data_IF_684433385663
#
_entry.id   IF_684433385663
#
_cell.length_a   1.000
_cell.length_b   1.000
_cell.length_c   1.000
_cell.angle_alpha   90.00
_cell.angle_beta   90.00
_cell.angle_gamma   90.00
#
_symmetry.space_group_name_H-M   'P 1'
#
loop_
_entity.id
_entity.type
_entity.pdbx_description
1 polymer ?
#
# COMPACT_ATOMS: atom_id res chain seq x y z
N UNK A 1 38.60 -4.55 -27.90
CA UNK A 1 39.62 -5.35 -28.76
C UNK A 1 38.54 -6.54 -29.12
N UNK A 2 37.62 -6.82 -30.06
CA UNK A 2 36.50 -8.02 -30.46
C UNK A 2 37.30 -8.33 -31.28
N UNK A 3 38.50 -9.49 -31.07
CA UNK A 3 38.86 -10.59 -32.04
C UNK A 3 37.76 -11.06 -33.31
N UNK A 4 37.72 -10.29 -34.41
CA UNK A 4 36.55 -11.47 -35.29
C UNK A 4 37.03 -12.49 -35.81
N UNK A 5 36.20 -13.06 -35.44
CA UNK A 5 35.91 -14.72 -35.97
C UNK A 5 37.07 -15.10 -37.49
N UNK A 6 37.62 -15.36 -37.77
CA UNK A 6 37.90 -15.33 -39.12
C UNK A 6 37.39 -16.80 -39.59
N UNK A 7 36.85 -16.91 -40.99
CA UNK A 7 35.65 -17.90 -41.72
C UNK A 7 36.64 -19.06 -41.90
N UNK A 8 37.90 -18.80 -42.19
CA UNK A 8 39.04 -19.91 -42.29
C UNK A 8 38.92 -20.66 -40.80
N UNK A 9 38.47 -20.59 -39.92
CA UNK A 9 39.06 -21.20 -38.94
C UNK A 9 38.04 -22.31 -38.63
N UNK A 10 36.60 -22.27 -39.47
CA UNK A 10 35.63 -23.73 -39.20
C UNK A 10 35.27 -24.70 -40.39
N UNK A 11 36.70 -24.69 -40.37
CA UNK A 11 37.34 -26.18 -41.59
C UNK A 11 37.46 -27.11 -41.71
N UNK A 12 36.72 -27.31 -39.87
CA UNK A 12 37.00 -28.81 -39.52
C UNK A 12 35.50 -29.56 -39.06
N UNK A 13 34.27 -28.75 -38.82
CA UNK A 13 33.12 -29.25 -38.76
C UNK A 13 32.10 -29.14 -39.66
N UNK A 14 31.51 -29.90 -39.93
CA UNK A 14 30.52 -30.70 -40.87
C UNK A 14 29.71 -29.43 -40.56
N UNK A 15 29.05 -29.16 -42.23
CA UNK A 15 28.37 -28.72 -42.49
C UNK A 15 26.77 -28.91 -41.76
N UNK A 16 26.74 -29.87 -41.34
CA UNK A 16 25.87 -30.23 -40.74
C UNK A 16 25.41 -30.09 -39.40
N UNK A 17 26.89 -30.37 -38.47
CA UNK A 17 26.97 -29.86 -37.61
C UNK A 17 26.73 -28.18 -37.04
N UNK A 18 27.47 -27.31 -37.70
CA UNK A 18 27.23 -26.04 -37.79
C UNK A 18 25.48 -25.83 -38.27
N UNK A 19 24.99 -26.35 -39.15
CA UNK A 19 23.65 -26.11 -39.39
C UNK A 19 22.68 -26.57 -37.91
N UNK A 20 22.77 -27.50 -37.86
CA UNK A 20 22.23 -28.15 -36.32
C UNK A 20 22.37 -26.79 -34.97
N UNK A 21 23.18 -26.18 -34.69
CA UNK A 21 23.65 -25.40 -34.07
C UNK A 21 22.68 -24.06 -34.15
N UNK A 22 22.93 -23.26 -35.45
CA UNK A 22 21.82 -22.19 -36.10
C UNK A 22 20.88 -22.80 -35.69
N UNK A 23 19.83 -24.34 -36.30
CA UNK A 23 18.81 -23.98 -36.05
C UNK A 23 18.43 -23.93 -34.38
N UNK A 24 18.90 -24.86 -33.80
CA UNK A 24 19.03 -24.46 -32.07
C UNK A 24 18.69 -23.56 -31.78
N UNK A 25 19.60 -22.87 -31.68
CA UNK A 25 19.75 -21.21 -31.77
C UNK A 25 18.37 -20.03 -32.17
N UNK A 26 18.27 -21.03 -33.30
CA UNK A 26 16.83 -19.89 -33.96
C UNK A 26 15.81 -20.60 -32.69
N UNK A 27 15.67 -21.83 -32.40
CA UNK A 27 14.37 -22.40 -31.76
C UNK A 27 14.34 -21.94 -30.21
N UNK A 28 15.44 -21.83 -29.82
CA UNK A 28 15.61 -20.91 -28.52
C UNK A 28 15.40 -19.48 -28.75
N UNK A 29 15.77 -18.86 -29.10
CA UNK A 29 15.41 -16.85 -29.94
C UNK A 29 13.58 -17.09 -30.02
N UNK A 30 13.21 -18.13 -30.51
CA UNK A 30 11.64 -18.16 -30.77
C UNK A 30 10.93 -18.51 -29.65
N UNK A 31 11.15 -19.10 -29.23
CA UNK A 31 10.65 -19.73 -27.72
C UNK A 31 10.89 -18.93 -26.48
N UNK A 32 11.94 -17.80 -26.49
CA UNK A 32 12.05 -17.20 -25.42
C UNK A 32 11.05 -15.99 -26.25
N UNK A 33 10.73 -15.39 -27.00
CA UNK A 33 10.24 -14.98 -27.61
C UNK A 33 8.23 -14.79 -27.24
N UNK A 34 8.38 -15.51 -27.34
CA UNK A 34 6.77 -16.44 -27.75
C UNK A 34 6.61 -16.57 -25.41
N UNK A 35 7.26 -16.80 -25.17
CA UNK A 35 7.58 -17.18 -23.46
C UNK A 35 7.93 -15.79 -22.53
N UNK A 36 7.52 -14.69 -23.34
CA UNK A 36 7.58 -13.25 -22.79
C UNK A 36 6.20 -12.99 -22.23
N UNK A 37 5.59 -13.03 -20.98
CA UNK A 37 4.11 -12.50 -20.77
C UNK A 37 4.04 -11.52 -20.00
N UNK A 38 3.67 -10.42 -21.01
CA UNK A 38 3.13 -9.39 -20.28
C UNK A 38 3.72 -8.57 -19.55
N UNK A 39 4.75 -8.37 -19.63
CA UNK A 39 5.74 -7.37 -18.66
C UNK A 39 5.89 -5.80 -19.16
N UNK A 40 5.13 -5.57 -20.55
CA UNK A 40 5.17 -4.37 -20.86
C UNK A 40 4.25 -3.56 -20.38
N UNK A 41 4.42 -2.12 -19.64
CA UNK A 41 3.87 -1.23 -19.01
C UNK A 41 2.39 -0.79 -20.46
N UNK A 42 2.77 -0.89 -21.18
CA UNK A 42 1.55 -0.04 -22.35
C UNK A 42 1.00 -1.36 -23.02
N UNK A 43 1.20 -2.73 -22.40
CA UNK A 43 -0.03 -4.37 -22.22
C UNK A 43 -1.77 -3.15 -21.69
N UNK A 44 -2.72 -3.48 -22.34
CA UNK A 44 -3.91 -2.88 -22.16
C UNK A 44 -4.32 -2.97 -20.67
N UNK A 45 -3.69 -4.36 -20.56
CA UNK A 45 -4.42 -4.26 -18.87
C UNK A 45 -3.41 -3.93 -18.14
N UNK A 46 -2.35 -3.48 -18.38
CA UNK A 46 -1.51 -2.93 -17.45
C UNK A 46 -1.98 -1.33 -17.24
N UNK A 47 -2.45 -0.73 -18.32
CA UNK A 47 -2.67 0.49 -18.60
C UNK A 47 -3.79 0.97 -17.65
N UNK A 48 -5.00 0.12 -17.66
CA UNK A 48 -6.06 0.35 -16.93
C UNK A 48 -5.77 0.17 -15.38
N UNK A 49 -5.40 -0.53 -14.98
CA UNK A 49 -5.24 -1.01 -13.61
C UNK A 49 -3.69 0.86 -12.86
N UNK A 50 -3.09 0.69 -13.64
CA UNK A 50 -2.50 2.29 -13.63
C UNK A 50 -3.88 3.88 -13.93
N UNK A 51 -4.72 3.47 -14.44
CA UNK A 51 -5.55 4.53 -14.49
C UNK A 51 -6.51 4.14 -13.28
N UNK A 52 -6.75 2.85 -12.99
CA UNK A 52 -7.47 2.74 -11.50
C UNK A 52 -6.95 3.44 -10.72
N UNK A 53 -6.27 3.20 -10.09
CA UNK A 53 -5.03 3.22 -9.06
C UNK A 53 -5.38 4.82 -8.60
N UNK A 54 -5.62 5.90 -9.83
CA UNK A 54 -6.14 7.16 -9.46
C UNK A 54 -7.18 7.40 -9.02
N UNK A 55 -8.32 6.72 -9.47
CA UNK A 55 -9.57 6.64 -8.86
C UNK A 55 -9.90 5.96 -7.05
N UNK A 56 -9.43 5.21 -6.82
CA UNK A 56 -9.06 4.52 -5.35
C UNK A 56 -8.07 5.34 -4.75
N UNK A 57 -6.98 5.80 -5.09
CA UNK A 57 -6.15 6.78 -4.37
C UNK A 57 -7.08 8.34 -3.96
N UNK A 58 -7.28 9.05 -5.29
CA UNK A 58 -8.44 10.05 -4.70
C UNK A 58 -9.40 9.96 -3.90
N UNK A 59 -10.41 8.96 -4.08
CA UNK A 59 -11.47 8.29 -3.53
C UNK A 59 -10.64 8.57 -1.79
N UNK A 60 -10.02 7.36 -1.88
CA UNK A 60 -8.96 7.81 -0.42
C UNK A 60 -9.23 9.04 0.29
N UNK A 61 -8.55 9.82 -0.46
CA UNK A 61 -8.03 10.90 0.17
C UNK A 61 -9.26 12.09 0.13
N UNK A 62 -10.20 11.64 -0.41
CA UNK A 62 -11.44 12.72 -0.11
C UNK A 62 -12.10 11.91 0.97
N UNK A 63 -12.22 10.87 1.29
CA UNK A 63 -12.35 9.99 2.40
C UNK A 63 -12.23 10.66 3.38
N UNK A 64 -10.70 10.46 3.98
CA UNK A 64 -9.66 11.18 5.09
C UNK A 64 -10.07 12.74 5.29
N UNK A 65 -10.58 13.59 4.01
CA UNK A 65 -10.75 14.82 4.57
C UNK A 65 -11.57 15.00 4.84
N UNK A 66 -13.00 13.82 4.24
CA UNK A 66 -14.20 14.12 5.31
C UNK A 66 -14.41 13.89 6.20
N UNK A 67 -13.31 12.76 7.22
CA UNK A 67 -13.54 12.18 8.53
C UNK A 67 -12.39 13.57 8.76
N UNK A 68 -11.60 14.03 8.55
CA UNK A 68 -10.96 15.39 9.24
C UNK A 68 -11.88 16.49 9.59
N UNK A 69 -12.85 16.99 8.10
CA UNK A 69 -13.43 17.93 8.32
C UNK A 69 -14.49 17.70 9.31
N UNK A 70 -15.06 16.53 9.59
CA UNK A 70 -16.08 15.77 10.81
C UNK A 70 -15.57 16.31 12.04
N UNK A 71 -14.27 15.93 12.26
CA UNK A 71 -13.55 15.99 13.60
C UNK A 71 -13.19 17.52 13.50
N UNK A 72 -13.43 18.33 12.90
CA UNK A 72 -13.65 20.05 13.68
C UNK A 72 -14.59 20.39 13.30
N UNK A 73 -14.92 20.01 12.36
CA UNK A 73 -16.54 20.66 12.36
C UNK A 73 -17.98 20.07 12.98
N UNK A 74 -18.05 19.08 13.30
CA UNK A 74 -19.22 18.10 13.87
C UNK A 74 -20.14 17.70 12.35
N UNK A 75 -19.57 18.00 11.18
CA UNK A 75 -20.28 17.81 9.64
C UNK A 75 -19.79 17.32 9.36
N UNK A 76 -20.33 16.27 7.67
CA UNK A 76 -19.83 15.98 6.74
C UNK A 76 -19.90 17.30 5.98
N UNK A 77 -18.60 17.52 4.82
CA UNK A 77 -19.16 17.99 3.62
C UNK A 77 -19.97 17.32 2.52
N UNK A 78 -20.95 17.96 2.49
CA UNK A 78 -22.15 17.24 1.40
C UNK A 78 -22.44 18.07 0.31
N UNK A 79 -21.84 19.39 -0.09
CA UNK A 79 -22.32 20.37 -0.84
C UNK A 79 -21.04 19.61 -2.01
N UNK A 80 -21.79 19.12 -3.34
CA UNK A 80 -21.37 19.24 -4.78
C UNK A 80 -20.59 20.61 -5.18
N UNK A 81 -20.03 21.41 -4.90
CA UNK A 81 -19.86 22.72 -5.57
C UNK A 81 -18.33 23.44 -4.80
N UNK A 82 -17.77 24.32 -5.67
CA UNK A 82 -16.53 24.50 -5.75
C UNK A 82 -15.83 24.58 -4.19
N UNK A 83 -17.19 25.65 -3.24
CA UNK A 83 -16.67 25.92 -2.06
C UNK A 83 -16.59 24.84 -1.27
N UNK A 84 -17.74 23.97 -1.14
CA UNK A 84 -17.41 22.20 -0.78
C UNK A 84 -16.09 21.61 -1.01
N UNK A 85 -15.83 21.49 -2.02
CA UNK A 85 -14.44 20.98 -2.41
C UNK A 85 -13.14 21.72 -1.87
N UNK A 86 -13.43 23.31 -1.73
CA UNK A 86 -12.06 23.77 -1.33
C UNK A 86 -12.37 23.27 0.55
N UNK A 87 -13.10 23.06 1.19
CA UNK A 87 -13.24 23.34 2.53
C UNK A 87 -12.50 21.74 3.01
N UNK A 88 -12.56 20.49 1.84
CA UNK A 88 -11.94 19.70 1.79
C UNK A 88 -10.81 19.93 2.01
N UNK A 89 -10.11 20.57 1.00
CA UNK A 89 -8.49 21.14 1.04
C UNK A 89 -7.99 19.62 0.55
N UNK A 90 -8.39 19.15 -0.08
CA UNK A 90 -7.76 17.82 -0.59
C UNK A 90 -7.08 17.90 -1.94
N UNK A 91 -6.78 19.15 -2.59
CA UNK A 91 -5.75 19.52 -3.93
C UNK A 91 -6.27 18.36 -5.48
N UNK A 92 -6.99 18.12 -4.97
CA UNK A 92 -8.16 17.47 -5.93
C UNK A 92 -8.74 17.77 -7.22
N UNK A 93 -8.49 17.56 -8.17
CA UNK A 93 -9.39 18.24 -9.45
C UNK A 93 -10.92 17.13 -9.15
N UNK A 94 -11.52 18.37 -9.51
CA UNK A 94 -13.32 17.23 -9.67
C UNK A 94 -13.37 16.81 -11.18
N UNK A 95 -12.76 16.85 -11.75
CA UNK A 95 -12.55 16.11 -13.20
C UNK A 95 -11.21 15.51 -13.97
N UNK A 96 -10.66 14.96 -13.79
CA UNK A 96 -9.58 13.98 -14.25
C UNK A 96 -9.60 13.84 -16.11
N UNK A 97 -9.04 13.06 -16.93
CA UNK A 97 -8.92 12.74 -17.94
C UNK A 97 -9.60 11.36 -17.90
N UNK A 98 -9.37 10.64 -16.46
CA UNK A 98 -10.47 9.56 -16.42
C UNK A 98 -11.54 9.29 -15.46
N UNK A 99 -11.86 10.27 -14.49
CA UNK A 99 -12.73 9.88 -13.43
C UNK A 99 -13.80 11.69 -13.29
N UNK A 100 -14.61 11.61 -13.06
CA UNK A 100 -15.50 12.97 -12.56
C UNK A 100 -15.40 12.36 -11.21
N UNK A 101 -15.49 13.33 -10.41
CA UNK A 101 -15.64 13.08 -8.98
C UNK A 101 -16.01 14.05 -8.23
N UNK A 102 -17.44 13.71 -7.40
CA UNK A 102 -18.61 14.32 -7.01
C UNK A 102 -19.11 13.93 -5.26
N UNK A 103 -19.68 14.54 -4.83
CA UNK A 103 -20.35 14.43 -3.39
C UNK A 103 -21.27 14.17 -3.24
N UNK A 104 -22.09 13.21 -2.07
CA UNK A 104 -23.59 13.47 -1.54
C UNK A 104 -23.81 13.08 -0.34
N UNK A 105 -24.89 14.04 0.29
CA UNK A 105 -24.81 13.22 1.78
C UNK A 105 -25.57 12.19 1.72
N UNK A 106 -25.46 11.36 3.14
CA UNK A 106 -26.08 9.94 3.30
C UNK A 106 -27.05 10.45 5.11
N UNK A 107 -28.16 10.88 4.70
CA UNK A 107 -29.00 11.39 5.64
C UNK A 107 -27.93 12.40 6.13
N UNK A 108 -28.12 12.31 7.65
CA UNK A 108 -27.02 13.57 8.78
C UNK A 108 -25.50 12.48 9.15
N UNK A 109 -25.67 11.23 8.54
CA UNK A 109 -24.69 10.31 9.06
C UNK A 109 -23.77 10.03 8.71
N UNK A 110 -23.59 10.47 7.72
CA UNK A 110 -22.83 9.95 6.45
C UNK A 110 -22.44 11.01 4.86
N UNK A 111 -21.25 10.45 4.19
CA UNK A 111 -21.62 11.10 3.03
C UNK A 111 -20.85 9.81 1.67
N UNK A 112 -21.49 10.24 0.94
CA UNK A 112 -20.66 9.35 -0.47
C UNK A 112 -20.06 10.52 -1.30
N UNK A 113 -18.84 9.79 -1.81
CA UNK A 113 -17.68 10.39 -2.86
C UNK A 113 -18.06 9.38 -3.95
N UNK A 114 -18.08 9.95 -4.94
CA UNK A 114 -17.76 8.98 -6.32
C UNK A 114 -16.97 9.19 -7.00
N UNK A 115 -15.95 8.51 -7.81
CA UNK A 115 -15.37 8.43 -8.53
C UNK A 115 -16.12 7.86 -10.41
N UNK A 116 -16.46 8.63 -10.95
CA UNK A 116 -17.74 7.67 -11.91
C UNK A 116 -16.57 7.55 -13.27
N UNK A 117 -16.35 6.74 -13.88
CA UNK A 117 -15.42 6.92 -15.37
C UNK A 117 -16.60 6.51 -16.23
N UNK A 118 -17.87 6.09 -15.68
CA UNK A 118 -18.58 5.63 -17.05
C UNK A 118 -18.98 6.36 -18.20
N UNK A 119 -18.90 7.68 -18.01
CA UNK A 119 -19.07 8.90 -19.07
C UNK A 119 -17.74 9.21 -19.54
N UNK A 120 -16.56 9.16 -19.03
CA UNK A 120 -15.19 9.52 -19.09
C UNK A 120 -14.53 8.49 -19.98
N UNK A 121 -14.36 7.41 -19.21
CA UNK A 121 -13.97 5.78 -20.04
C UNK A 121 -14.01 4.78 -19.28
N UNK A 122 -15.41 4.03 -20.15
CA UNK A 122 -15.93 2.62 -20.04
C UNK A 122 -14.70 1.44 -19.63
N UNK A 123 -13.65 1.59 -20.12
CA UNK A 123 -12.75 0.84 -19.72
C UNK A 123 -12.05 0.36 -18.21
N UNK A 124 -12.79 1.52 -17.84
CA UNK A 124 -12.21 1.75 -15.98
C UNK A 124 -13.36 1.77 -15.51
N UNK A 125 -13.05 0.79 -13.99
CA UNK A 125 -14.02 0.43 -12.83
C UNK A 125 -14.62 2.02 -12.27
N UNK A 126 -15.40 2.31 -12.09
CA UNK A 126 -15.55 3.36 -10.90
C UNK A 126 -16.22 3.07 -9.60
N UNK A 127 -15.72 4.19 -8.62
CA UNK A 127 -15.32 3.97 -6.99
C UNK A 127 -16.09 5.16 -6.15
N UNK A 128 -17.15 4.25 -5.31
CA UNK A 128 -17.96 4.56 -4.32
C UNK A 128 -16.61 4.77 -2.86
N UNK A 129 -16.53 6.18 -2.28
CA UNK A 129 -16.13 6.22 -0.96
C UNK A 129 -17.55 6.35 -0.03
N UNK A 130 -17.44 5.58 1.20
CA UNK A 130 -18.83 6.20 1.82
C UNK A 130 -17.96 6.57 3.56
N UNK A 131 -18.41 7.27 3.66
CA UNK A 131 -18.26 7.81 4.80
C UNK A 131 -19.30 8.12 6.05
N UNK A 132 -19.06 7.32 7.31
CA UNK A 132 -20.04 7.42 7.91
C UNK A 132 -19.91 7.52 9.64
N UNK A 133 -20.66 7.55 10.44
CA UNK A 133 -20.76 7.49 11.74
C UNK A 133 -21.56 6.12 12.12
N UNK A 134 -21.00 5.07 12.63
CA UNK A 134 -22.11 3.87 13.34
C UNK A 134 -22.10 3.96 14.88
N UNK A 135 -22.80 2.99 15.23
CA UNK A 135 -22.79 3.15 16.72
C UNK A 135 -20.94 2.35 17.06
N UNK A 136 -20.94 2.71 18.54
CA UNK A 136 -19.83 2.04 19.15
C UNK A 136 -19.99 0.71 19.77
N UNK A 137 -19.83 -0.10 19.51
CA UNK A 137 -20.31 -1.85 19.74
C UNK A 137 -19.61 -1.64 21.07
N UNK A 138 -18.61 -0.95 22.09
CA UNK A 138 -18.22 -1.05 23.42
C UNK A 138 -18.82 0.11 24.22
N UNK A 139 -19.34 0.99 23.33
CA UNK A 139 -19.89 1.98 24.17
C UNK A 139 -21.79 2.16 23.56
N UNK A 140 -22.23 2.12 23.85
CA UNK A 140 -23.62 1.68 23.52
C UNK A 140 -23.83 3.96 23.64
N UNK A 141 -24.28 4.62 23.03
CA UNK A 141 -24.73 5.95 22.95
C UNK A 141 -23.39 6.70 21.96
N UNK A 142 -22.25 6.27 22.00
CA UNK A 142 -21.17 7.01 21.34
C UNK A 142 -21.27 6.26 19.65
N UNK A 143 -20.93 7.30 19.07
CA UNK A 143 -20.76 7.16 17.39
C UNK A 143 -19.09 7.04 17.04
N UNK A 144 -18.81 6.51 16.38
CA UNK A 144 -17.57 6.53 16.08
C UNK A 144 -17.42 6.31 14.39
N UNK A 145 -16.86 7.32 13.66
CA UNK A 145 -16.54 7.58 12.11
C UNK A 145 -15.73 6.08 11.61
N UNK A 146 -16.35 6.05 10.42
CA UNK A 146 -16.20 4.43 10.15
C UNK A 146 -15.97 5.30 8.30
N UNK A 147 -15.01 4.60 7.12
CA UNK A 147 -14.76 4.89 6.10
C UNK A 147 -14.20 3.69 4.95
N UNK A 148 -15.27 3.81 3.89
CA UNK A 148 -15.06 2.15 3.12
C UNK A 148 -14.79 2.96 1.61
N UNK A 149 -14.19 1.72 0.55
CA UNK A 149 -13.85 2.09 -0.50
C UNK A 149 -14.71 1.10 -0.79
N UNK A 150 -15.58 1.31 -2.16
CA UNK A 150 -16.15 0.47 -2.96
C UNK A 150 -15.79 0.40 -4.22
N UNK A 151 -15.69 -0.91 -5.05
CA UNK A 151 -15.52 -0.57 -6.58
C UNK A 151 -16.25 -1.22 -7.64
N UNK A 152 -16.90 -1.01 -8.24
CA UNK A 152 -17.96 -1.29 -9.04
C UNK A 152 -17.89 -2.62 -9.78
N UNK A 153 -18.58 -3.88 -10.05
CA UNK A 153 -18.08 -4.98 -10.32
C UNK A 153 -17.91 -5.02 -11.68
N UNK A 154 -18.47 -4.45 -12.60
CA UNK A 154 -17.72 -4.56 -13.90
C UNK A 154 -17.35 -2.55 -14.44
N UNK A 155 -16.60 -2.69 -15.53
CA UNK A 155 -16.32 -1.31 -16.00
C UNK A 155 -16.88 -0.56 -16.83
N UNK A 156 -17.47 0.92 -16.59
CA UNK A 156 -18.63 1.23 -17.23
C UNK A 156 -19.31 1.26 -16.44
N UNK A 157 -19.11 0.53 -15.29
CA UNK A 157 -20.66 0.82 -14.31
C UNK A 157 -20.48 1.97 -13.99
N UNK A 158 -21.73 2.98 -13.65
CA UNK A 158 -22.33 4.15 -12.87
C UNK A 158 -22.12 3.83 -11.33
N UNK A 159 -21.40 4.55 -10.58
CA UNK A 159 -20.67 4.05 -8.99
C UNK A 159 -22.46 4.48 -8.29
N UNK A 160 -23.01 4.10 -7.57
CA UNK A 160 -24.13 3.55 -6.73
C UNK A 160 -23.94 4.37 -5.47
N UNK A 161 -24.86 4.99 -4.73
CA UNK A 161 -24.66 5.58 -3.61
C UNK A 161 -24.69 4.41 -2.11
N UNK A 162 -23.89 4.29 -1.50
CA UNK A 162 -23.38 3.19 -0.31
C UNK A 162 -24.77 3.57 0.83
N UNK A 163 -24.54 2.95 1.86
CA UNK A 163 -25.32 2.88 2.62
C UNK A 163 -24.76 3.08 4.44
N UNK A 164 -25.06 3.73 5.44
CA UNK A 164 -24.68 4.04 6.56
C UNK A 164 -25.87 3.32 7.42
N UNK A 165 -25.51 2.85 8.24
CA UNK A 165 -27.03 2.40 9.42
C UNK A 165 -26.17 1.91 10.67
N UNK A 166 -27.00 2.20 11.38
CA UNK A 166 -26.72 2.27 12.97
C UNK A 166 -25.03 1.54 13.39
N UNK A 167 -25.09 0.67 12.52
CA UNK A 167 -23.80 -0.34 12.77
C UNK A 167 -22.73 -1.01 11.84
N UNK A 168 -22.74 -0.04 10.72
CA UNK A 168 -21.97 -0.47 9.72
C UNK A 168 -22.19 0.24 8.11
N UNK A 169 -21.00 0.86 7.70
CA UNK A 169 -21.35 1.18 6.69
C UNK A 169 -21.00 -0.22 5.23
N UNK A 170 -21.60 0.22 4.57
CA UNK A 170 -22.14 -0.51 3.15
C UNK A 170 -21.88 0.04 1.87
N UNK A 171 -21.04 -1.28 0.87
CA UNK A 171 -21.17 -0.78 -0.42
C UNK A 171 -22.65 -1.33 -1.18
N UNK A 172 -22.88 -0.11 -2.47
CA UNK A 172 -24.09 -0.55 -3.10
C UNK A 172 -24.08 -2.09 -3.89
N UNK A 173 -25.07 -2.74 -4.16
CA UNK A 173 -25.06 -3.98 -4.42
C UNK A 173 -24.23 -4.14 -5.65
N UNK A 174 -24.14 -3.20 -6.67
CA UNK A 174 -23.35 -2.89 -7.69
C UNK A 174 -21.37 -3.41 -7.89
N UNK A 175 -21.38 -3.38 -6.30
CA UNK A 175 -19.85 -3.17 -6.21
C UNK A 175 -19.32 -3.92 -4.94
N UNK A 176 -18.07 -4.23 -4.94
CA UNK A 176 -17.41 -4.88 -3.58
C UNK A 176 -16.62 -3.75 -2.85
N UNK A 177 -16.83 -4.44 -1.92
CA UNK A 177 -15.34 -3.73 -0.65
C UNK A 177 -14.07 -3.97 -1.10
N UNK A 178 -13.56 -2.85 -0.98
CA UNK A 178 -11.90 -3.34 -1.40
C UNK A 178 -10.75 -2.31 -0.46
N UNK A 179 -11.62 -1.47 0.64
CA UNK A 179 -10.81 -1.28 1.71
C UNK A 179 -11.97 -0.75 2.69
N UNK A 180 -11.49 -0.76 4.02
CA UNK A 180 -12.35 -0.47 5.27
C UNK A 180 -11.38 0.36 6.28
N UNK A 181 -11.41 1.37 7.09
CA UNK A 181 -10.88 2.08 7.96
C UNK A 181 -11.94 2.86 9.39
N UNK A 182 -11.28 2.77 10.07
CA UNK A 182 -12.01 3.00 11.32
C UNK A 182 -11.26 4.21 12.22
N UNK A 183 -12.04 5.16 12.63
CA UNK A 183 -11.55 6.90 12.72
C UNK A 183 -11.45 7.62 14.30
N UNK A 184 -11.80 6.30 15.69
CA UNK A 184 -11.91 6.49 16.34
C UNK A 184 -11.47 5.58 17.63
N UNK A 185 -10.71 4.12 16.95
CA UNK A 185 -9.71 3.66 18.34
C UNK A 185 -8.52 4.59 18.66
N UNK A 186 -8.89 5.35 19.82
CA UNK A 186 -8.09 6.01 20.74
C UNK A 186 -6.95 4.86 20.93
N UNK A 187 -5.63 5.65 20.78
CA UNK A 187 -5.27 4.87 22.03
C UNK A 187 -4.93 5.99 23.21
N UNK A 188 -5.31 5.45 24.16
CA UNK A 188 -5.24 6.12 25.60
C UNK A 188 -3.34 6.51 25.62
N UNK A 189 -3.21 7.51 25.19
CA UNK A 189 -2.10 7.92 25.85
C UNK A 189 -1.98 9.67 26.09
N UNK A 190 -2.32 9.89 27.54
CA UNK A 190 -1.76 10.79 28.66
C UNK A 190 -0.34 11.10 28.45
N UNK A 191 0.29 12.28 28.28
CA UNK A 191 1.07 13.54 28.94
C UNK A 191 1.47 14.08 27.49
N UNK A 192 0.59 15.35 28.17
CA UNK A 192 1.83 16.37 28.54
C UNK A 192 2.77 16.60 27.82
N UNK A 193 2.98 17.90 27.16
CA UNK A 193 4.02 19.29 27.36
C UNK A 193 5.73 19.28 26.33
N UNK A 194 5.43 20.29 25.40
CA UNK A 194 6.15 21.47 25.04
C UNK A 194 7.12 21.39 24.41
N UNK A 195 6.95 23.01 23.74
CA UNK A 195 8.28 23.39 23.13
C UNK A 195 9.09 23.44 21.69
N UNK A 196 8.20 24.79 21.03
CA UNK A 196 9.18 25.13 19.70
C UNK A 196 10.45 25.24 19.92
N UNK A 197 11.02 24.69 19.23
CA UNK A 197 12.26 26.04 18.34
C UNK A 197 12.83 25.55 17.09
N UNK A 198 12.92 25.70 15.94
CA UNK A 198 13.70 26.04 15.06
C UNK A 198 15.14 25.52 14.83
N UNK A 199 15.17 25.08 13.31
CA UNK A 199 16.64 25.66 12.23
C UNK A 199 17.52 24.30 11.91
N UNK A 200 18.07 24.04 11.09
CA UNK A 200 18.90 22.79 10.32
C UNK A 200 20.11 23.24 10.15
N UNK A 201 20.66 22.08 10.69
CA UNK A 201 22.12 21.98 9.85
C UNK A 201 22.89 20.97 9.45
N UNK A 202 23.95 20.56 8.26
CA UNK A 202 23.83 19.40 7.75
C UNK A 202 24.96 18.30 8.74
N UNK A 203 25.13 17.59 7.86
CA UNK A 203 26.05 16.74 8.03
C UNK A 203 26.07 15.20 7.23
N UNK A 204 27.03 15.20 6.06
CA UNK A 204 26.67 13.92 5.40
C UNK A 204 28.62 14.16 5.21
N UNK A 205 28.94 12.16 4.84
CA UNK A 205 28.67 10.98 5.14
C UNK A 205 30.05 9.91 5.28
N UNK A 206 30.26 8.81 6.43
CA UNK A 206 30.78 8.03 6.00
C UNK A 206 29.74 6.62 5.99
N UNK A 207 30.22 5.63 4.75
CA UNK A 207 29.29 4.53 4.09
C UNK A 207 29.54 3.20 5.17
N UNK A 208 28.29 2.62 5.96
CA UNK A 208 28.85 1.63 6.54
C UNK A 208 28.72 0.22 5.94
N UNK A 209 29.96 -0.48 6.31
CA UNK A 209 30.22 -1.95 5.82
C UNK A 209 29.36 -2.95 6.06
N UNK A 210 29.50 -3.63 4.91
CA UNK A 210 28.59 -4.35 4.44
C UNK A 210 28.44 -5.72 5.27
N UNK A 211 29.20 -6.45 6.44
CA UNK A 211 29.48 -7.77 6.61
C UNK A 211 29.31 -7.73 8.37
N UNK A 212 28.78 -6.81 9.27
CA UNK A 212 28.37 -7.33 10.28
C UNK A 212 26.95 -7.35 10.41
N UNK A 213 26.42 -8.56 11.48
CA UNK A 213 25.09 -8.88 11.00
C UNK A 213 24.46 -7.98 12.51
N UNK A 214 23.80 -6.72 12.43
CA UNK A 214 23.08 -5.76 12.79
C UNK A 214 23.01 -6.92 14.63
N UNK A 215 23.61 -6.70 15.41
CA UNK A 215 23.00 -7.15 16.89
C UNK A 215 21.17 -6.02 17.05
N UNK A 216 20.76 -5.63 17.81
CA UNK A 216 19.65 -4.96 18.15
C UNK A 216 20.10 -3.55 18.74
N UNK A 217 20.05 -2.62 18.16
CA UNK A 217 20.69 -1.54 17.86
C UNK A 217 20.27 -0.91 19.54
N UNK A 218 20.82 -0.17 20.33
CA UNK A 218 20.05 0.69 21.69
C UNK A 218 19.21 1.77 20.25
N UNK A 219 18.29 2.18 21.06
CA UNK A 219 17.78 3.10 20.15
C UNK A 219 16.52 2.33 19.01
N UNK A 220 15.58 1.54 19.07
CA UNK A 220 14.92 1.42 18.22
C UNK A 220 13.88 1.85 18.20
N UNK A 221 14.00 2.79 16.89
CA UNK A 221 12.45 3.56 16.55
C UNK A 221 11.51 3.02 16.84
N UNK A 222 10.59 3.41 17.75
CA UNK A 222 9.10 3.33 18.24
C UNK A 222 8.27 4.66 17.70
N UNK A 223 7.55 4.28 16.46
CA UNK A 223 6.67 5.53 15.74
C UNK A 223 5.01 5.41 15.78
N UNK A 224 4.73 6.55 16.32
CA UNK A 224 2.97 6.64 16.05
C UNK A 224 2.93 6.65 14.70
N UNK A 225 3.39 6.85 14.43
CA UNK A 225 2.87 7.22 12.78
C UNK A 225 4.04 6.66 11.41
N UNK A 226 3.87 6.11 10.73
CA UNK A 226 4.98 5.70 9.66
C UNK A 226 5.61 6.62 8.94
N UNK A 227 7.10 6.90 8.85
CA UNK A 227 7.58 7.72 8.25
C UNK A 227 8.59 7.52 7.16
N UNK A 228 8.16 7.42 6.18
CA UNK A 228 9.30 6.74 5.14
C UNK A 228 10.60 7.44 4.88
N UNK A 229 10.61 8.81 5.64
CA UNK A 229 11.81 9.98 5.17
C UNK A 229 12.89 9.39 6.77
N UNK A 230 12.08 9.15 7.15
CA UNK A 230 12.54 8.75 8.45
C UNK A 230 13.30 7.45 8.79
N UNK A 231 12.33 7.05 7.97
CA UNK A 231 13.02 5.06 7.77
C UNK A 231 14.36 5.18 6.84
N UNK A 232 14.02 5.82 5.66
CA UNK A 232 15.05 5.82 4.81
C UNK A 232 16.77 6.93 5.31
N UNK A 233 15.99 7.93 6.01
CA UNK A 233 17.40 8.19 6.70
C UNK A 233 18.48 7.25 7.45
N UNK A 234 17.89 6.01 8.47
CA UNK A 234 18.09 4.92 9.23
C UNK A 234 18.98 4.41 7.88
N UNK A 235 18.70 3.78 7.19
CA UNK A 235 19.32 2.86 6.72
C UNK A 235 20.08 3.66 4.98
N UNK A 236 20.09 4.82 5.58
CA UNK A 236 21.74 5.29 4.21
C UNK A 236 22.74 4.47 3.75
N UNK A 237 21.91 3.76 2.50
CA UNK A 237 22.86 2.59 1.47
C UNK A 237 21.93 1.77 0.84
N UNK A 238 22.52 0.85 0.08
CA UNK A 238 22.17 -0.40 0.02
C UNK A 238 21.52 -1.35 0.86
N UNK A 239 20.33 -0.78 1.25
CA UNK A 239 19.55 -1.55 2.55
C UNK A 239 19.49 -3.04 1.67
N UNK A 240 19.45 -4.28 2.85
CA UNK A 240 19.05 -5.67 2.24
C UNK A 240 17.88 -5.57 1.69
N UNK A 241 17.24 -6.19 0.15
CA UNK A 241 16.11 -6.22 0.18
C UNK A 241 15.73 -8.34 0.27
N UNK A 242 14.89 -8.49 0.85
CA UNK A 242 13.85 -9.84 0.65
C UNK A 242 12.74 -10.23 1.30
N UNK A 243 12.83 -11.59 1.43
CA UNK A 243 10.88 -11.99 1.62
C UNK A 243 11.12 -11.69 3.61
N UNK A 244 9.80 -11.24 3.54
CA UNK A 244 9.60 -11.39 4.96
C UNK A 244 8.84 -12.73 5.58
N UNK A 245 9.15 -13.35 6.46
CA UNK A 245 8.36 -14.44 7.40
C UNK A 245 8.68 -13.78 8.85
N UNK A 246 7.06 -13.38 9.21
CA UNK A 246 6.50 -13.49 10.87
C UNK A 246 6.36 -14.68 11.02
N UNK A 247 6.80 -14.79 12.33
CA UNK A 247 6.66 -15.91 13.10
C UNK A 247 5.42 -15.44 14.89
N UNK A 248 4.61 -15.75 14.84
CA UNK A 248 3.83 -15.51 16.11
C UNK A 248 4.13 -16.56 16.78
N UNK A 249 5.17 -16.22 17.77
CA UNK A 249 5.54 -16.85 18.94
C UNK A 249 4.64 -16.43 20.49
N UNK A 250 3.45 -16.16 19.90
CA UNK A 250 2.26 -15.94 21.16
C UNK A 250 1.55 -17.12 21.47
N UNK A 251 0.48 -16.76 22.38
CA UNK A 251 -0.64 -17.37 22.48
C UNK A 251 -1.51 -17.22 22.21
N UNK A 252 -1.50 -15.80 21.54
CA UNK A 252 -2.70 -15.13 21.03
C UNK A 252 -2.59 -14.99 19.35
N UNK A 253 -3.86 -14.62 18.88
CA UNK A 253 -4.11 -14.56 17.13
C UNK A 253 -3.01 -13.18 17.08
N UNK A 254 -2.22 -13.04 16.09
CA UNK A 254 -1.42 -11.57 16.05
C UNK A 254 -1.90 -11.25 14.79
N UNK A 255 -2.44 -9.90 14.32
CA UNK A 255 -2.28 -8.75 13.46
C UNK A 255 -1.50 -7.74 12.93
N UNK A 256 -0.72 -8.41 12.13
CA UNK A 256 0.99 -8.01 11.46
C UNK A 256 -0.04 -7.12 10.13
N UNK A 257 0.73 -5.87 10.15
CA UNK A 257 0.57 -4.39 9.31
C UNK A 257 1.59 -4.16 8.65
N UNK A 258 1.69 -4.20 7.53
CA UNK A 258 2.75 -3.68 7.18
C UNK A 258 2.88 -2.22 5.90
N UNK A 259 4.12 -1.67 6.16
CA UNK A 259 3.87 -0.43 5.83
C UNK A 259 4.42 0.10 4.20
N UNK A 260 4.43 0.43 3.47
CA UNK A 260 5.00 0.96 2.09
C UNK A 260 5.30 2.37 1.89
N UNK A 261 6.31 2.90 1.78
CA UNK A 261 6.70 4.74 1.41
C UNK A 261 5.37 5.09 0.18
N UNK A 262 5.40 4.27 -0.53
CA UNK A 262 4.14 4.76 -1.66
C UNK A 262 2.59 4.67 -1.76
N UNK A 263 2.89 3.99 -0.42
CA UNK A 263 1.37 3.43 -0.14
C UNK A 263 0.62 4.90 0.33
N UNK A 264 -0.73 5.39 -0.09
CA UNK A 264 -1.58 6.23 0.41
C UNK A 264 -1.92 6.51 2.14
N UNK A 265 -0.80 7.26 3.07
CA UNK A 265 -1.14 6.91 4.13
C UNK A 265 -0.35 5.59 4.88
N UNK A 266 0.57 5.18 4.35
CA UNK A 266 1.73 4.11 4.34
C UNK A 266 1.39 2.41 4.33
N UNK A 267 0.03 2.35 4.92
CA UNK A 267 -0.27 1.16 4.76
C UNK A 267 -0.36 0.71 3.67
N UNK A 268 0.16 -1.05 3.38
CA UNK A 268 -0.10 -1.82 2.33
C UNK A 268 -0.81 -2.87 2.40
N UNK A 269 -0.78 -3.29 3.61
CA UNK A 269 -1.49 -4.87 4.31
C UNK A 269 -1.50 -5.43 5.45
N UNK A 270 -2.25 -6.36 5.66
CA UNK A 270 -2.90 -6.57 6.72
C UNK A 270 -2.65 -8.62 6.99
N UNK A 271 -2.28 -8.62 8.09
CA UNK A 271 -2.27 -10.55 8.02
C UNK A 271 -2.74 -11.14 9.25
N UNK A 272 -3.68 -11.66 9.61
CA UNK A 272 -3.89 -12.29 11.08
C UNK A 272 -3.32 -13.60 11.00
N UNK A 273 -2.32 -14.07 11.88
CA UNK A 273 -1.12 -15.20 12.20
C UNK A 273 -2.01 -15.90 13.81
N UNK A 274 -2.53 -17.02 13.81
CA UNK A 274 -2.64 -17.52 14.48
C UNK A 274 -1.35 -18.19 15.78
N UNK A 275 -1.46 -18.37 16.81
CA UNK A 275 -0.12 -19.00 17.62
C UNK A 275 0.46 -19.85 17.27
N UNK A 276 1.59 -19.94 17.52
CA UNK A 276 2.62 -20.69 17.13
C UNK A 276 2.65 -21.07 15.98
N UNK A 277 2.48 -20.14 14.47
CA UNK A 277 2.39 -20.24 13.56
C UNK A 277 3.25 -19.04 12.52
N UNK A 278 4.07 -19.67 11.68
CA UNK A 278 4.71 -18.85 10.95
C UNK A 278 4.16 -18.96 9.68
N UNK A 279 4.18 -17.42 8.56
CA UNK A 279 4.03 -17.13 7.64
C UNK A 279 5.27 -16.66 6.77
N UNK A 280 5.11 -16.63 5.65
CA UNK A 280 5.60 -16.09 4.75
C UNK A 280 4.85 -14.75 3.90
N UNK A 281 5.00 -13.29 4.12
CA UNK A 281 3.92 -12.82 3.68
C UNK A 281 3.92 -12.30 2.15
N UNK A 282 2.50 -12.92 1.74
CA UNK A 282 2.06 -12.66 0.36
C UNK A 282 0.89 -11.62 0.20
N UNK A 283 1.04 -11.44 -1.00
CA UNK A 283 -0.41 -10.49 -1.79
C UNK A 283 -1.36 -11.54 -2.79
N UNK A 284 -2.17 -12.01 -3.02
CA UNK A 284 -2.62 -12.64 -3.97
C UNK A 284 -1.52 -14.05 -4.45
N UNK A 285 -1.21 -14.57 -3.30
CA UNK A 285 -0.55 -15.34 -3.25
C UNK A 285 1.01 -15.46 -3.97
N UNK A 286 1.21 -14.04 -4.04
CA UNK A 286 2.80 -13.92 -4.12
C UNK A 286 3.52 -13.38 -2.87
N UNK A 287 5.13 -13.52 -3.10
CA UNK A 287 5.49 -13.53 -1.71
C UNK A 287 5.82 -12.23 -2.27
N UNK A 288 5.85 -10.93 -1.11
CA UNK A 288 6.96 -9.33 -1.63
C UNK A 288 7.60 -9.72 -1.01
N UNK A 289 8.58 -8.45 -1.53
CA UNK A 289 9.80 -8.34 -1.48
C UNK A 289 9.87 -6.86 -0.95
N UNK A 290 10.56 -7.15 0.02
CA UNK A 290 10.53 -5.96 1.03
C UNK A 290 12.23 -5.04 1.37
N UNK A 291 12.02 -4.17 1.76
CA UNK A 291 13.13 -3.07 2.22
C UNK A 291 13.60 -2.82 3.32
N UNK A 292 14.46 -2.81 4.30
CA UNK A 292 14.22 -2.46 5.53
C UNK A 292 13.95 -0.99 5.58
N UNK A 293 13.76 -0.29 4.77
CA UNK A 293 12.76 1.14 5.18
C UNK A 293 11.56 1.36 5.40
N UNK A 294 11.00 -0.06 5.02
CA UNK A 294 9.46 -0.51 5.34
C UNK A 294 9.09 -1.01 6.51
N UNK A 295 7.97 0.30 6.95
CA UNK A 295 7.25 -0.23 8.24
C UNK A 295 6.59 -1.68 8.18
N UNK A 296 6.48 -1.94 9.60
CA UNK A 296 5.97 -2.96 10.24
C UNK A 296 5.50 -2.76 11.37
N UNK A 297 3.93 -2.84 11.90
CA UNK A 297 3.32 -3.43 13.24
C UNK A 297 3.10 -4.18 13.76
N UNK A 298 3.04 -5.05 14.84
CA UNK A 298 2.58 -6.42 15.10
C UNK A 298 1.33 -5.48 16.24
N UNK A 299 0.12 -6.39 16.67
CA UNK A 299 -1.16 -5.96 17.30
C UNK A 299 -0.72 -4.35 17.06
N UNK A 300 -0.84 -4.34 18.62
CA UNK A 300 -1.41 -2.16 19.35
C UNK A 300 0.58 -2.18 19.72
N UNK A 301 1.46 -2.82 19.00
CA UNK A 301 2.75 -2.20 19.00
C UNK A 301 2.39 -0.69 18.18
N UNK A 302 3.93 0.09 18.71
CA UNK A 302 4.69 1.00 17.63
C UNK A 302 5.19 0.05 16.06
N UNK A 303 5.35 1.44 15.31
CA UNK A 303 5.58 1.34 13.65
C UNK A 303 7.11 1.61 13.93
N UNK A 304 7.64 0.19 13.03
CA UNK A 304 9.34 0.28 13.08
C UNK A 304 9.81 -0.01 11.66
N UNK A 305 10.93 0.29 11.04
CA UNK A 305 11.41 -0.32 10.38
C UNK A 305 11.75 -1.62 10.19
N UNK A 306 11.67 -1.96 9.22
CA UNK A 306 11.73 -3.93 8.73
C UNK A 306 12.99 -4.20 9.61
N UNK A 307 13.68 -3.62 8.92
CA UNK A 307 15.69 -3.93 9.21
C UNK A 307 15.81 -3.94 10.58
N UNK A 308 15.41 -2.97 11.36
CA UNK A 308 14.97 -2.89 12.95
C UNK A 308 14.19 -3.96 13.92
N UNK A 309 13.68 -4.57 12.91
CA UNK A 309 12.28 -5.35 13.87
C UNK A 309 12.87 -6.95 13.40
N UNK A 310 13.41 -7.39 12.75
CA UNK A 310 13.83 -8.70 12.22
C UNK A 310 15.01 -8.98 11.98
N UNK A 311 15.54 -10.42 11.71
CA UNK A 311 16.79 -10.25 11.54
C UNK A 311 17.07 -10.77 10.14
N UNK A 312 18.05 -10.27 8.92
CA UNK A 312 18.10 -10.60 7.97
C UNK A 312 19.22 -11.41 7.86
N UNK A 313 18.93 -12.56 7.21
CA UNK A 313 19.35 -14.06 6.51
C UNK A 313 18.77 -14.47 4.87
N UNK A 314 20.10 -14.60 4.44
CA UNK A 314 19.97 -15.25 2.91
C UNK A 314 18.86 -14.83 2.08
N UNK A 315 18.60 -13.56 2.23
CA UNK A 315 17.03 -13.05 1.33
C UNK A 315 16.08 -13.18 2.31
N UNK A 316 15.88 -13.20 3.46
CA UNK A 316 14.96 -13.27 4.26
C UNK A 316 14.86 -12.21 5.37
N UNK A 317 13.66 -11.40 5.86
CA UNK A 317 13.72 -10.97 7.30
C UNK A 317 13.16 -12.41 7.61
N UNK A 318 13.09 -12.89 8.98
CA UNK A 318 12.62 -13.08 10.24
C UNK A 318 12.18 -12.05 11.35
N UNK A 319 10.75 -11.97 11.70
CA UNK A 319 10.66 -11.09 12.70
C UNK A 319 9.60 -12.16 13.98
N UNK A 320 10.17 -11.88 14.97
CA UNK A 320 9.16 -12.59 15.69
C UNK A 320 8.39 -11.78 16.33
N UNK A 321 7.03 -12.39 16.76
CA UNK A 321 6.36 -11.14 17.59
C UNK A 321 6.45 -10.87 18.81
N UNK A 322 6.96 -11.34 19.59
CA UNK A 322 7.11 -11.28 20.62
C UNK A 322 8.26 -10.01 20.57
N UNK A 323 9.00 -9.72 20.10
CA UNK A 323 10.12 -8.69 19.98
C UNK A 323 9.43 -7.40 19.44
N UNK A 324 7.97 -7.28 18.77
CA UNK A 324 7.62 -6.14 18.61
C UNK A 324 6.85 -5.74 19.19
N UNK A 325 6.46 -6.75 20.31
CA UNK A 325 5.41 -6.66 21.47
C UNK A 325 6.44 -5.65 22.68
N UNK A 326 7.47 -5.65 22.88
CA UNK A 326 8.62 -5.01 24.06
C UNK A 326 8.66 -3.67 22.84
N UNK A 327 8.26 -2.86 22.35
CA UNK A 327 8.70 -2.28 22.01
C UNK A 327 7.63 -0.55 22.21
#
# INVERSE_FOLDING_TARGET
>A
MIKSLSYKDMKGYSLLVLKSFVILFLLILAAAFFALPSFLPSHPRNVNRGKQAEGKQYTSSINKAQQAYYAENGKFVTENSPEGWERLAVGIKTQTINYKYSISAIGKDGVNTFADASQINKALKSYTGVVGLISDPTNPGEKIGWAIICETKNAGDVPLPGEVTATKVKCPDNSYLISEFDFFATPNLTSSNSNSNSNPSEFEPNPPDLNSNPSPVQGTPCWSKYSPEQARHRWRGRAPVGHIEIVNDSDQLVRVILFHPDSNGGLLATWDINPGRSTVLAINNQRITIGADWGIRVASSCIMPVGDAGQYSQGRYKVMSSFLFNY
#
